data_IF_635813982950
#
_entry.id   IF_635813982950
#
_cell.length_a   1.000
_cell.length_b   1.000
_cell.length_c   1.000
_cell.angle_alpha   90.00
_cell.angle_beta   90.00
_cell.angle_gamma   90.00
#
_symmetry.space_group_name_H-M   'P 1'
#
loop_
_entity.id
_entity.type
_entity.pdbx_description
1 polymer ?
#
# COMPACT_ATOMS: atom_id res chain seq x y z
N UNK A 1 3.10 -13.68 5.98
CA UNK A 1 3.20 -12.11 6.04
C UNK A 1 1.95 -11.81 7.58
N UNK A 2 2.44 -11.38 8.49
CA UNK A 2 1.52 -11.43 10.22
C UNK A 2 0.20 -11.02 9.45
N UNK A 3 -0.94 -10.72 10.78
CA UNK A 3 -2.40 -10.41 10.06
C UNK A 3 -1.87 -8.95 10.50
N UNK A 4 -1.32 -8.18 11.31
CA UNK A 4 -0.55 -6.99 11.49
C UNK A 4 -0.92 -6.29 10.37
N UNK A 5 0.36 -6.97 9.09
CA UNK A 5 0.96 -6.01 7.59
C UNK A 5 0.05 -6.57 6.86
N UNK A 6 -0.52 -8.00 6.61
CA UNK A 6 -1.57 -7.18 5.91
C UNK A 6 -2.95 -6.68 6.16
N UNK A 7 -3.33 -5.94 7.20
CA UNK A 7 -4.12 -5.20 7.40
C UNK A 7 -3.68 -3.49 6.87
N UNK A 8 -2.14 -3.44 7.29
CA UNK A 8 -1.87 -1.95 6.80
C UNK A 8 -1.70 -2.71 5.11
N UNK A 9 -1.45 -3.21 4.75
CA UNK A 9 -1.10 -3.26 2.89
C UNK A 9 -2.75 -3.32 2.89
N UNK A 10 -3.49 -4.12 3.37
CA UNK A 10 -5.36 -4.26 2.93
C UNK A 10 -5.67 -2.43 2.54
N UNK A 11 -5.37 -1.60 3.80
CA UNK A 11 -5.67 -0.37 3.83
C UNK A 11 -5.23 0.93 2.55
N UNK A 12 -3.73 0.13 2.54
CA UNK A 12 -3.28 1.35 1.51
C UNK A 12 -4.32 0.90 -0.14
N UNK A 13 -4.26 -0.62 -0.11
CA UNK A 13 -4.79 -1.13 -1.45
C UNK A 13 -6.17 -0.54 -1.41
N UNK A 14 -6.77 -0.34 -0.67
CA UNK A 14 -8.29 0.81 -0.73
C UNK A 14 -8.57 1.26 -1.82
N UNK A 15 -7.58 2.47 -2.41
CA UNK A 15 -7.22 2.71 -3.51
C UNK A 15 -7.06 2.11 -4.71
N UNK A 16 -6.65 1.10 -5.13
CA UNK A 16 -6.69 0.39 -6.14
C UNK A 16 -8.17 -0.20 -6.33
N UNK A 17 -9.24 -0.89 -5.12
CA UNK A 17 -10.63 -1.13 -5.32
C UNK A 17 -11.19 0.00 -6.12
N UNK A 18 -11.13 1.18 -5.85
CA UNK A 18 -12.14 2.13 -5.49
C UNK A 18 -11.46 3.84 -7.05
N UNK A 19 -10.70 3.48 -7.71
CA UNK A 19 -9.89 4.26 -8.89
C UNK A 19 -10.24 3.28 -9.78
N UNK A 20 -10.52 4.45 -10.65
CA UNK A 20 -10.63 3.46 -12.37
C UNK A 20 -9.42 3.65 -12.80
N UNK A 21 -8.26 4.49 -12.36
CA UNK A 21 -6.65 4.37 -12.15
C UNK A 21 -6.72 4.49 -10.71
N UNK A 22 -5.17 3.18 -10.74
CA UNK A 22 -5.23 3.03 -9.30
C UNK A 22 -4.30 4.21 -9.02
N UNK A 23 -3.59 4.90 -9.95
CA UNK A 23 -2.11 5.25 -9.73
C UNK A 23 -2.87 6.95 -9.22
N UNK A 24 -4.27 7.13 -9.52
CA UNK A 24 -4.90 8.45 -8.41
C UNK A 24 -5.28 8.26 -7.38
N UNK A 25 -5.31 7.37 -6.40
CA UNK A 25 -5.04 7.05 -5.34
C UNK A 25 -3.68 6.94 -4.48
N UNK A 26 -2.62 7.36 -5.06
CA UNK A 26 -1.12 6.91 -4.42
C UNK A 26 -1.27 8.33 -3.47
N UNK A 27 -1.47 9.17 -3.93
CA UNK A 27 -1.17 10.08 -2.55
C UNK A 27 -1.99 10.48 -1.49
N UNK A 28 -3.44 9.71 -1.80
CA UNK A 28 -4.08 9.13 -0.39
C UNK A 28 -3.95 8.34 0.09
N UNK A 29 -3.54 7.08 -0.31
CA UNK A 29 -2.96 6.01 0.47
C UNK A 29 -1.46 6.46 1.45
N UNK A 30 -0.50 7.50 0.58
CA UNK A 30 0.50 8.00 1.17
C UNK A 30 -0.11 9.30 2.44
N UNK A 31 -1.04 9.53 2.25
CA UNK A 31 -1.13 10.34 3.74
C UNK A 31 -2.33 9.60 4.23
N UNK A 32 -2.66 8.15 4.28
CA UNK A 32 -3.00 7.69 5.01
C UNK A 32 -1.70 6.80 6.12
N UNK A 33 -0.68 6.45 5.51
CA UNK A 33 -0.06 5.72 6.25
C UNK A 33 0.79 6.99 6.79
N UNK A 34 0.89 8.39 6.25
CA UNK A 34 1.92 9.68 7.43
C UNK A 34 0.59 9.85 8.40
N UNK A 35 -0.66 10.03 8.21
CA UNK A 35 -1.26 10.31 9.76
C UNK A 35 -1.51 8.96 10.48
N UNK A 36 -0.54 7.94 10.51
CA UNK A 36 -0.58 6.47 10.91
C UNK A 36 -2.03 5.87 11.20
N UNK A 37 -2.99 6.21 10.05
CA UNK A 37 -3.85 4.88 10.37
C UNK A 37 -3.37 3.40 11.15
N UNK A 38 -4.34 3.29 11.58
CA UNK A 38 -5.10 1.50 12.42
C UNK A 38 -3.44 1.96 13.19
N UNK A 39 -3.02 2.71 14.08
CA UNK A 39 -1.87 3.46 14.91
C UNK A 39 -0.80 2.53 14.45
N UNK A 40 -0.46 2.66 13.20
CA UNK A 40 0.64 1.99 12.66
C UNK A 40 1.49 3.60 12.54
N UNK A 41 2.79 3.30 12.84
CA UNK A 41 3.52 4.59 12.20
C UNK A 41 3.95 4.38 11.00
N UNK A 42 4.98 5.42 10.16
CA UNK A 42 5.07 5.88 8.30
C UNK A 42 5.78 4.58 8.22
N UNK A 43 6.89 4.00 9.07
CA UNK A 43 7.62 3.28 8.76
C UNK A 43 7.36 1.54 9.05
N UNK A 44 6.31 1.50 9.49
CA UNK A 44 5.93 -0.48 9.35
C UNK A 44 4.94 -0.36 8.23
N UNK A 45 4.37 0.90 7.87
CA UNK A 45 3.85 0.77 6.35
C UNK A 45 4.98 0.97 5.30
N UNK A 46 5.72 1.26 5.35
CA UNK A 46 7.32 1.07 4.19
C UNK A 46 7.49 -0.68 4.56
N UNK A 47 7.65 -0.97 5.95
CA UNK A 47 7.62 -2.29 5.71
C UNK A 47 6.78 -3.38 5.34
N UNK A 48 5.70 -3.09 5.56
CA UNK A 48 4.38 -4.10 4.76
C UNK A 48 4.61 -3.71 3.50
N UNK A 49 4.61 -2.62 2.94
CA UNK A 49 4.92 -2.72 1.68
C UNK A 49 5.98 -3.67 0.67
N UNK A 50 6.96 -3.61 1.22
CA UNK A 50 8.41 -4.45 0.88
C UNK A 50 8.25 -5.35 1.24
N UNK A 51 7.55 -5.76 2.05
CA UNK A 51 7.45 -7.49 2.45
C UNK A 51 6.55 -8.02 1.20
N UNK A 52 5.00 -7.31 1.07
CA UNK A 52 4.17 -7.29 -0.34
C UNK A 52 4.66 -7.37 -1.38
N UNK A 53 5.59 -6.28 -1.45
CA UNK A 53 6.10 -6.64 -3.03
C UNK A 53 7.30 -7.81 -3.01
N UNK A 54 7.68 -8.16 -1.82
CA UNK A 54 8.72 -8.99 -1.91
C UNK A 54 8.05 -10.60 -2.03
N UNK A 55 6.88 -10.58 -2.00
CA UNK A 55 5.92 -11.89 -1.68
C UNK A 55 5.51 -12.37 -2.98
N UNK A 56 5.76 -13.58 -3.29
CA UNK A 56 4.81 -14.03 -4.24
C UNK A 56 3.45 -14.59 -4.31
N UNK A 57 2.89 -13.94 -2.72
CA UNK A 57 1.48 -14.10 -3.50
C UNK A 57 0.55 -13.19 -4.28
N UNK A 58 0.06 -13.66 -4.82
CA UNK A 58 -1.02 -12.67 -5.39
C UNK A 58 -1.83 -12.01 -4.90
N UNK A 59 -1.45 -10.42 -4.93
CA UNK A 59 -2.30 -9.71 -4.04
C UNK A 59 -3.48 -9.70 -4.36
N UNK A 60 -3.69 -9.49 -5.98
CA UNK A 60 -5.73 -10.12 -5.94
C UNK A 60 -6.35 -10.40 -5.31
N UNK A 61 -5.87 -11.86 -5.22
CA UNK A 61 -6.34 -13.02 -4.47
C UNK A 61 -6.68 -12.89 -2.68
N UNK A 62 -5.83 -11.97 -2.11
CA UNK A 62 -5.63 -11.44 -1.14
C UNK A 62 -6.96 -10.33 -0.58
N UNK A 63 -6.84 -9.85 -1.41
CA UNK A 63 -7.40 -8.10 -1.22
C UNK A 63 -8.96 -8.00 -2.30
N UNK A 64 -8.99 -8.59 -3.07
CA UNK A 64 -10.57 -8.55 -4.15
C UNK A 64 -9.76 -7.47 -4.54
N UNK A 65 -9.04 -7.52 -5.68
CA UNK A 65 -8.90 -5.94 -6.24
C UNK A 65 -9.45 -6.24 -7.60
N UNK A 66 -9.59 -5.19 -7.78
CA UNK A 66 -10.12 -4.57 -9.39
C UNK A 66 -9.12 -4.89 -10.32
N UNK A 67 -7.78 -4.60 -10.11
CA UNK A 67 -6.84 -4.64 -11.11
C UNK A 67 -5.83 -5.90 -11.01
N UNK A 68 -5.43 -5.78 -11.99
CA UNK A 68 -4.17 -6.86 -12.35
C UNK A 68 -3.36 -7.20 -10.95
N UNK A 69 -2.39 -8.32 -10.41
CA UNK A 69 -1.04 -8.29 -8.96
C UNK A 69 -0.25 -6.96 -10.21
N UNK A 70 -0.06 -6.98 -11.07
CA UNK A 70 0.89 -6.31 -11.65
C UNK A 70 0.53 -4.30 -11.84
N UNK A 71 -0.58 -4.07 -11.80
CA UNK A 71 -0.77 -3.01 -11.34
C UNK A 71 -1.02 -2.36 -10.27
N UNK A 72 -1.49 -3.75 -8.75
CA UNK A 72 -1.11 -3.43 -7.65
C UNK A 72 -0.38 -3.57 -7.36
N UNK A 73 0.83 -3.74 -7.58
CA UNK A 73 2.48 -3.78 -7.43
C UNK A 73 3.13 -2.70 -7.89
N UNK A 74 2.51 -2.06 -8.96
CA UNK A 74 3.16 -0.71 -9.31
C UNK A 74 2.23 0.48 -8.45
N UNK A 75 1.33 0.24 -8.28
CA UNK A 75 0.50 1.30 -6.86
C UNK A 75 1.62 1.06 -5.78
N UNK A 76 1.87 0.07 -4.92
CA UNK A 76 2.41 -0.14 -4.07
C UNK A 76 3.62 0.12 -3.86
N UNK A 77 4.40 0.45 -5.30
CA UNK A 77 5.98 0.84 -5.49
C UNK A 77 5.92 2.47 -4.86
N UNK A 78 5.14 2.78 -6.13
CA UNK A 78 4.46 4.83 -6.20
C UNK A 78 4.07 4.79 -4.73
N UNK A 79 3.59 4.52 -4.04
CA UNK A 79 3.43 4.40 -2.29
C UNK A 79 4.32 4.52 -1.89
N UNK A 80 5.30 3.72 -1.79
CA UNK A 80 6.21 3.53 -1.06
C UNK A 80 7.47 4.53 -1.65
N UNK A 81 7.64 4.91 -2.85
CA UNK A 81 8.38 6.18 -3.20
C UNK A 81 8.04 7.78 -2.38
N UNK A 82 6.18 7.73 -2.70
CA UNK A 82 5.74 8.44 -2.27
C UNK A 82 6.16 8.95 -0.50
N UNK A 83 6.30 7.55 0.46
CA UNK A 83 7.03 7.55 2.07
C UNK A 83 8.39 8.11 1.65
N UNK A 84 8.93 7.64 1.08
CA UNK A 84 10.27 7.83 1.11
C UNK A 84 10.90 9.47 0.98
N UNK A 85 9.93 9.97 0.33
CA UNK A 85 10.74 11.02 -0.97
C UNK A 85 10.23 12.41 0.17
N UNK A 86 9.25 12.30 1.24
CA UNK A 86 9.15 13.23 2.23
C UNK A 86 10.55 13.44 3.56
N UNK A 87 10.62 14.45 3.42
CA UNK A 87 12.09 14.60 4.88
C UNK A 87 11.09 14.19 5.97
N UNK A 88 11.66 13.47 7.07
CA UNK A 88 11.35 13.57 8.27
C UNK A 88 10.76 14.84 8.79
N UNK A 89 9.59 15.03 9.40
CA UNK A 89 9.01 16.17 9.96
C UNK A 89 9.95 16.26 11.35
#
# INVERSE_FOLDING_TARGET
MTTRRQSLLRVLTYGVCMNYDPMDGVAHAARIARKGALGAAKDEYIEAIRIGLASDVDLQKLYVLNHSDAISRAFLRAVEAALVAEPPA
#
